data_IF_897660757346
#
_entry.id   IF_897660757346
#
_cell.length_a   1.000
_cell.length_b   1.000
_cell.length_c   1.000
_cell.angle_alpha   90.00
_cell.angle_beta   90.00
_cell.angle_gamma   90.00
#
_symmetry.space_group_name_H-M   'P 1'
#
loop_
_entity.id
_entity.type
_entity.pdbx_description
1 polymer ?
#
# COMPACT_ATOMS: atom_id res chain seq x y z
N UNK A 1 -0.01 3.47 -16.37
CA UNK A 1 -0.53 2.16 -15.95
C UNK A 1 0.66 1.64 -15.11
N UNK A 2 -0.31 1.38 -14.30
CA UNK A 2 0.34 1.10 -12.53
C UNK A 2 -0.30 1.43 -11.41
N UNK A 3 -0.75 2.14 -11.14
CA UNK A 3 -1.51 2.55 -9.92
C UNK A 3 -2.57 1.80 -8.91
N UNK A 4 -3.03 0.81 -9.97
CA UNK A 4 -4.64 0.28 -9.81
C UNK A 4 -4.32 -1.01 -9.20
N UNK A 5 -3.07 -1.74 -9.53
CA UNK A 5 -2.56 -3.36 -9.33
C UNK A 5 -2.13 -3.71 -7.72
N UNK A 6 -1.75 -2.38 -6.85
CA UNK A 6 -1.28 -2.55 -6.13
C UNK A 6 -2.83 -2.53 -4.95
N UNK A 7 -3.36 -1.59 -4.89
CA UNK A 7 -4.93 -1.68 -3.75
C UNK A 7 -5.96 -2.94 -4.49
N UNK A 8 -5.91 -3.11 -5.94
CA UNK A 8 -6.77 -4.47 -6.17
C UNK A 8 -6.23 -5.68 -5.25
N UNK A 9 -4.86 -5.58 -4.93
CA UNK A 9 -4.41 -6.97 -4.76
C UNK A 9 -4.99 -6.59 -2.89
N UNK A 10 -4.45 -5.68 -2.57
CA UNK A 10 -4.71 -5.10 -1.33
C UNK A 10 -6.32 -5.82 -0.73
N UNK A 11 -7.30 -5.08 -1.91
CA UNK A 11 -8.51 -5.94 -1.59
C UNK A 11 -8.84 -6.92 -1.83
N UNK A 12 -8.52 -7.91 -3.08
CA UNK A 12 -8.45 -9.21 -2.23
C UNK A 12 -7.80 -9.82 -1.38
N UNK A 13 -7.23 -9.14 -0.59
CA UNK A 13 -6.47 -10.02 0.78
C UNK A 13 -7.35 -9.01 2.14
N UNK A 14 -8.40 -8.22 1.69
CA UNK A 14 -8.95 -8.20 2.94
C UNK A 14 -10.17 -9.36 3.49
N UNK A 15 -9.77 -10.10 4.25
CA UNK A 15 -10.78 -11.11 4.58
C UNK A 15 -11.11 -10.75 6.48
N UNK A 16 -10.82 -9.71 6.40
CA UNK A 16 -11.69 -9.54 7.88
C UNK A 16 -10.51 -9.21 9.53
N UNK A 17 -9.35 -9.20 8.65
CA UNK A 17 -8.39 -9.49 9.39
C UNK A 17 -6.98 -8.02 9.39
N UNK A 18 -6.48 -7.68 10.39
CA UNK A 18 -5.72 -6.93 9.77
C UNK A 18 -3.97 -7.87 9.40
N UNK A 19 -3.57 -7.33 8.35
CA UNK A 19 -2.24 -7.91 7.73
C UNK A 19 -1.19 -7.00 7.81
N UNK A 20 0.08 -7.60 8.28
CA UNK A 20 1.22 -6.64 8.10
C UNK A 20 1.70 -7.16 6.04
N UNK A 21 1.73 -6.05 5.95
CA UNK A 21 2.52 -5.90 4.51
C UNK A 21 4.05 -5.39 4.34
N UNK A 22 5.32 -6.02 4.29
CA UNK A 22 6.07 -5.59 4.23
C UNK A 22 6.97 -5.37 3.06
N UNK A 23 7.14 -3.76 2.31
CA UNK A 23 7.81 -4.01 1.52
C UNK A 23 8.90 -3.73 1.68
N UNK A 24 9.53 -4.62 0.71
CA UNK A 24 11.39 -4.98 0.14
C UNK A 24 11.85 -4.12 -0.77
N UNK A 25 13.00 -3.59 -0.99
CA UNK A 25 13.86 -3.13 -2.01
C UNK A 25 14.11 -4.41 -2.27
N UNK A 26 14.72 -4.45 -3.90
CA UNK A 26 15.67 -5.57 -4.79
C UNK A 26 16.34 -6.24 -3.98
N UNK A 27 17.36 -5.75 -2.67
CA UNK A 27 18.13 -6.43 -2.20
C UNK A 27 17.57 -6.71 -1.08
N UNK A 28 15.97 -7.42 -0.36
CA UNK A 28 15.19 -8.02 0.36
C UNK A 28 15.49 -6.71 1.42
N UNK A 29 15.88 -5.59 1.67
CA UNK A 29 15.97 -4.52 2.69
C UNK A 29 14.25 -4.17 2.57
N UNK A 30 13.85 -4.13 3.80
CA UNK A 30 12.81 -3.61 4.59
C UNK A 30 13.09 -1.84 4.22
N UNK A 31 12.03 -1.46 3.07
CA UNK A 31 11.57 0.18 2.59
C UNK A 31 10.50 0.44 3.71
N UNK A 32 9.60 -0.15 3.93
CA UNK A 32 8.79 0.45 5.36
C UNK A 32 7.55 -0.81 5.27
N UNK A 33 6.64 -0.84 6.52
CA UNK A 33 5.63 -1.31 6.30
C UNK A 33 4.34 -0.70 6.46
N UNK A 34 3.33 -1.67 5.80
CA UNK A 34 1.96 -1.21 5.71
C UNK A 34 1.05 -2.25 6.37
N UNK A 35 0.06 -1.67 7.13
CA UNK A 35 -0.68 -2.07 7.78
C UNK A 35 -2.24 -2.54 6.25
N UNK A 36 -1.90 -3.61 6.49
CA UNK A 36 -3.63 -3.68 5.63
C UNK A 36 -4.87 -3.65 6.18
N UNK A 37 -5.61 -2.54 6.48
CA UNK A 37 -7.07 -2.67 7.47
C UNK A 37 -7.49 -3.87 7.11
N UNK A 38 -8.61 -4.45 8.10
CA UNK A 38 -9.52 -5.51 8.11
C UNK A 38 -11.05 -5.27 7.21
N UNK A 39 -11.15 -3.84 6.81
CA UNK A 39 -12.05 -3.09 5.93
C UNK A 39 -11.81 -2.75 4.66
N UNK A 40 -12.64 -2.70 4.26
CA UNK A 40 -12.13 -2.34 2.63
C UNK A 40 -12.62 -0.54 3.11
N UNK A 41 -13.44 -0.05 3.60
CA UNK A 41 -13.58 1.21 3.76
C UNK A 41 -12.28 1.90 4.06
N UNK A 42 -11.73 1.21 5.58
CA UNK A 42 -10.40 2.04 5.93
C UNK A 42 -9.54 1.52 4.70
N UNK A 43 -9.02 0.81 4.04
CA UNK A 43 -8.23 0.95 2.55
C UNK A 43 -8.63 1.82 1.56
N UNK A 44 -10.11 2.18 1.52
CA UNK A 44 -10.51 3.58 0.29
C UNK A 44 -9.60 4.82 1.23
N UNK A 45 -10.01 4.94 2.34
CA UNK A 45 -9.21 6.22 2.72
C UNK A 45 -8.18 6.23 3.04
N UNK A 46 -6.86 5.17 3.39
CA UNK A 46 -5.78 5.12 3.41
C UNK A 46 -5.25 5.23 1.46
N UNK A 47 -5.76 4.65 0.59
CA UNK A 47 -5.42 4.82 -0.69
C UNK A 47 -5.67 5.95 -1.02
N UNK A 48 -6.86 7.17 -1.11
CA UNK A 48 -6.52 8.53 -1.22
C UNK A 48 -5.53 9.24 -0.14
N UNK A 49 -5.41 8.96 1.24
CA UNK A 49 -4.15 10.03 2.05
C UNK A 49 -2.63 9.60 1.17
N UNK A 50 -2.76 8.20 0.69
CA UNK A 50 -1.18 7.45 -0.14
C UNK A 50 -1.21 7.82 -1.28
N UNK A 51 -1.93 7.83 -2.12
CA UNK A 51 -1.67 8.56 -3.25
C UNK A 51 -1.31 10.25 -3.38
N UNK A 52 -1.62 10.65 -2.37
CA UNK A 52 -1.46 12.12 -2.23
C UNK A 52 -0.50 12.65 -1.62
N UNK A 53 0.33 11.55 -0.91
CA UNK A 53 1.91 11.94 -0.31
C UNK A 53 2.69 11.14 -0.80
N UNK A 54 2.15 9.66 -1.79
CA UNK A 54 3.36 8.79 -2.09
C UNK A 54 3.57 9.43 -3.55
N UNK A 55 2.73 9.94 -4.30
CA UNK A 55 3.33 10.79 -5.96
C UNK A 55 4.57 11.62 -5.13
N UNK A 56 4.50 12.63 -3.94
CA UNK A 56 5.13 12.93 -3.65
C UNK A 56 6.99 12.52 -3.61
N UNK A 57 6.42 11.56 -2.92
CA UNK A 57 7.62 10.86 -1.99
C UNK A 57 8.43 9.63 -3.42
N UNK A 58 7.38 9.27 -3.88
CA UNK A 58 8.06 8.64 -5.59
C UNK A 58 9.16 9.52 -6.56
N UNK A 59 7.92 10.95 -6.75
CA UNK A 59 8.73 11.94 -7.74
C UNK A 59 10.08 11.91 -7.38
N UNK A 60 10.79 11.90 -5.87
CA UNK A 60 12.28 11.89 -5.32
C UNK A 60 12.81 10.83 -5.37
N UNK A 61 12.50 10.10 -5.90
CA UNK A 61 13.05 8.05 -5.99
C UNK A 61 13.63 8.51 -7.39
N UNK A 62 13.75 9.42 -8.84
CA UNK A 62 14.54 9.28 -9.61
C UNK A 62 15.78 10.24 -9.70
#
# INVERSE_FOLDING_TARGET
LKDTPMWEIFSQMIDGNEKEIIFLDHEDKILFNYILPSTQEKLEEDRKEFSKQFSDKLANFN
#
